data_IF_049065440725
#
_entry.id   IF_049065440725
#
_cell.length_a   1.000
_cell.length_b   1.000
_cell.length_c   1.000
_cell.angle_alpha   90.00
_cell.angle_beta   90.00
_cell.angle_gamma   90.00
#
_symmetry.space_group_name_H-M   'P 1'
#
loop_
_entity.id
_entity.type
_entity.pdbx_description
1 polymer ?
#
# COMPACT_ATOMS: atom_id res chain seq x y z
N UNK A 1 22.99 5.77 5.56
CA UNK A 1 22.84 4.91 6.55
C UNK A 1 22.93 3.59 6.70
N UNK A 2 23.61 3.01 7.31
CA UNK A 2 24.39 1.38 7.10
C UNK A 2 23.27 0.69 8.10
N UNK A 3 22.35 -0.39 7.56
CA UNK A 3 22.04 -1.20 8.35
C UNK A 3 22.69 -1.73 9.29
N UNK A 4 22.41 -2.15 10.17
CA UNK A 4 23.13 -2.83 11.56
C UNK A 4 22.20 -4.14 11.24
N UNK A 5 23.16 -5.23 11.34
CA UNK A 5 22.50 -6.89 11.58
C UNK A 5 21.55 -6.44 12.52
N UNK A 6 21.15 -6.18 13.20
CA UNK A 6 20.48 -5.79 14.19
C UNK A 6 19.00 -5.05 13.87
N UNK A 7 18.84 -4.71 12.82
CA UNK A 7 17.37 -4.15 12.12
C UNK A 7 16.77 -5.10 11.53
N UNK A 8 18.22 -5.97 10.96
CA UNK A 8 17.53 -6.76 9.69
C UNK A 8 17.05 -7.83 10.31
N UNK A 9 17.46 -8.15 11.58
CA UNK A 9 17.11 -9.75 12.71
C UNK A 9 15.92 -9.60 13.22
N UNK A 10 15.42 -7.93 13.54
CA UNK A 10 14.22 -7.59 14.24
C UNK A 10 13.24 -7.49 12.96
N UNK A 11 13.38 -7.56 12.06
CA UNK A 11 12.41 -7.36 10.35
C UNK A 11 11.82 -8.75 10.51
N UNK A 12 13.35 -9.53 10.69
CA UNK A 12 12.90 -11.04 10.34
C UNK A 12 11.78 -11.46 11.78
N UNK A 13 12.22 -11.25 12.91
CA UNK A 13 11.49 -11.88 14.22
C UNK A 13 9.95 -11.48 14.01
N UNK A 14 9.65 -10.08 13.36
CA UNK A 14 8.37 -9.35 13.64
C UNK A 14 7.20 -10.27 12.34
N UNK A 15 8.47 -10.24 11.56
CA UNK A 15 7.40 -10.98 10.29
C UNK A 15 7.28 -12.96 10.26
N UNK A 16 8.47 -13.27 11.29
CA UNK A 16 8.08 -15.21 11.75
C UNK A 16 7.04 -14.78 12.66
N UNK A 17 6.78 -13.87 13.70
CA UNK A 17 5.38 -13.57 14.73
C UNK A 17 3.91 -13.40 13.78
N UNK A 18 3.97 -12.63 13.43
CA UNK A 18 2.89 -11.98 12.36
C UNK A 18 2.11 -13.37 11.60
N UNK A 19 3.53 -14.32 10.55
CA UNK A 19 3.04 -15.19 10.25
C UNK A 19 2.61 -16.55 11.55
N UNK A 20 3.25 -16.60 12.06
CA UNK A 20 2.74 -17.50 13.50
C UNK A 20 1.17 -17.32 13.61
N UNK A 21 1.20 -15.86 14.05
CA UNK A 21 -0.20 -15.77 14.80
C UNK A 21 -1.52 -16.04 13.80
N UNK A 22 -1.13 -15.21 12.75
CA UNK A 22 -1.92 -15.34 11.42
C UNK A 22 -2.16 -16.74 11.09
N UNK A 23 -1.54 -18.52 11.02
CA UNK A 23 -1.39 -19.30 10.99
C UNK A 23 -2.22 -19.95 11.77
N UNK A 24 -2.12 -19.37 13.19
CA UNK A 24 -2.69 -20.16 14.27
C UNK A 24 -4.08 -19.61 14.20
N UNK A 25 -4.41 -18.09 14.20
CA UNK A 25 -5.64 -17.60 13.93
C UNK A 25 -6.78 -18.22 13.04
N UNK A 26 -6.03 -18.61 11.64
CA UNK A 26 -6.71 -19.48 10.14
C UNK A 26 -6.99 -20.46 10.56
N UNK A 27 -6.47 -21.13 11.69
CA UNK A 27 -6.54 -22.83 12.25
C UNK A 27 -7.88 -22.82 13.29
N UNK A 28 -7.72 -21.63 13.84
CA UNK A 28 -9.21 -21.23 14.81
C UNK A 28 -10.60 -20.99 14.44
N UNK A 29 -10.46 -20.52 12.62
CA UNK A 29 -11.08 -19.42 11.79
C UNK A 29 -11.84 -18.03 12.56
N UNK A 30 -10.58 -17.92 12.90
CA UNK A 30 -10.57 -16.39 13.83
C UNK A 30 -10.24 -14.90 12.21
N UNK A 31 -11.03 -14.38 12.16
CA UNK A 31 -10.80 -13.13 10.90
C UNK A 31 -9.83 -12.47 11.47
N UNK A 32 -8.78 -11.82 10.91
CA UNK A 32 -7.41 -10.90 11.50
C UNK A 32 -7.30 -10.47 10.05
N UNK A 33 -6.94 -8.77 10.13
CA UNK A 33 -5.76 -7.53 9.43
C UNK A 33 -4.62 -7.47 10.20
N UNK A 34 -3.62 -8.10 9.59
CA UNK A 34 -2.28 -7.35 10.15
C UNK A 34 -1.48 -7.01 9.00
N UNK A 35 -1.41 -5.21 9.35
CA UNK A 35 -0.82 -4.41 8.40
C UNK A 35 0.56 -4.03 8.67
N UNK A 36 1.43 -3.82 7.68
CA UNK A 36 2.44 -3.47 7.68
C UNK A 36 2.79 -1.74 6.89
N UNK A 37 3.02 -1.04 7.52
CA UNK A 37 3.56 -0.08 7.21
C UNK A 37 4.31 -0.07 6.53
N UNK A 38 4.95 1.08 5.29
CA UNK A 38 6.14 0.98 4.59
C UNK A 38 6.23 2.43 4.29
N UNK A 39 6.56 2.89 3.58
CA UNK A 39 6.90 4.03 3.30
C UNK A 39 5.88 5.19 3.40
N UNK A 40 4.65 4.97 3.05
CA UNK A 40 3.51 5.87 2.89
C UNK A 40 2.95 5.67 4.52
N UNK A 41 2.80 6.66 5.09
CA UNK A 41 2.01 6.99 6.48
C UNK A 41 0.98 6.54 6.34
N UNK A 42 0.22 5.59 7.14
CA UNK A 42 -1.17 5.43 6.97
C UNK A 42 -2.63 6.15 7.87
N UNK A 43 -1.87 7.35 8.73
CA UNK A 43 -2.92 7.88 9.61
C UNK A 43 -3.36 8.65 8.30
N UNK A 44 -3.32 8.92 7.05
CA UNK A 44 -4.77 9.44 6.33
C UNK A 44 -5.37 8.72 5.80
N UNK A 45 -5.35 7.24 5.31
CA UNK A 45 -5.56 6.73 4.95
C UNK A 45 -6.67 5.56 6.00
N UNK A 46 -6.60 5.27 7.26
CA UNK A 46 -7.31 4.80 8.06
C UNK A 46 -7.94 5.85 9.04
N UNK A 47 -8.92 5.34 9.99
CA UNK A 47 -9.57 5.65 10.84
C UNK A 47 -8.65 4.72 11.88
N UNK A 48 -8.10 5.84 13.06
CA UNK A 48 -7.44 5.22 14.02
C UNK A 48 -7.90 4.24 15.27
N UNK A 49 -7.55 3.13 15.47
CA UNK A 49 -7.59 2.45 16.49
C UNK A 49 -7.15 2.58 18.13
N UNK A 50 -7.24 1.94 18.98
CA UNK A 50 -6.20 1.82 20.35
C UNK A 50 -5.18 1.96 19.78
N UNK A 51 -4.68 3.09 20.60
CA UNK A 51 -2.58 2.90 20.69
C UNK A 51 -2.10 1.82 21.64
N UNK A 52 -1.14 1.12 21.22
CA UNK A 52 -0.51 0.29 22.01
C UNK A 52 1.09 0.70 21.92
N UNK A 53 1.44 0.83 20.74
CA UNK A 53 3.41 0.79 21.12
C UNK A 53 3.74 -0.15 21.30
N UNK A 54 3.22 -1.57 21.40
CA UNK A 54 3.84 -2.80 22.06
C UNK A 54 4.78 -3.43 20.68
N UNK A 55 5.84 -4.39 21.75
CA UNK A 55 6.38 -5.53 20.58
C UNK A 55 5.83 -6.52 20.10
N UNK A 56 6.19 -6.48 18.54
CA UNK A 56 5.19 -7.71 18.29
C UNK A 56 5.74 -8.85 18.77
N UNK A 57 4.67 -9.71 19.24
CA UNK A 57 4.51 -11.21 19.30
C UNK A 57 3.66 -11.71 18.68
N UNK A 58 3.59 -13.36 18.38
CA UNK A 58 2.60 -14.21 18.20
C UNK A 58 1.49 -14.11 19.36
N UNK A 59 1.88 -13.96 20.45
CA UNK A 59 1.09 -14.05 21.64
C UNK A 59 -0.11 -12.99 21.27
N UNK A 60 0.44 -11.60 21.43
CA UNK A 60 -0.13 -10.45 21.85
C UNK A 60 -0.73 -10.31 20.66
N UNK A 61 -0.63 -10.48 19.33
CA UNK A 61 -1.28 -10.31 17.80
C UNK A 61 -2.38 -11.43 18.06
N UNK A 62 -1.99 -12.82 18.34
CA UNK A 62 -3.40 -13.91 18.60
C UNK A 62 -4.17 -13.48 19.21
N UNK A 63 -4.16 -12.70 20.58
CA UNK A 63 -4.87 -12.38 21.67
C UNK A 63 -5.71 -11.20 21.30
N UNK A 64 -5.14 -10.75 20.48
CA UNK A 64 -5.73 -8.98 20.41
C UNK A 64 -7.08 -9.28 19.83
N UNK A 65 -6.59 -10.38 17.84
CA UNK A 65 -7.46 -10.94 17.47
C UNK A 65 -8.50 -11.83 17.96
N UNK A 66 -8.45 -12.40 19.58
CA UNK A 66 -9.57 -13.24 19.64
C UNK A 66 -11.19 -12.16 19.95
N UNK A 67 -11.95 -12.97 19.79
CA UNK A 67 -13.34 -11.99 19.90
C UNK A 67 -13.99 -11.86 20.99
N UNK A 68 -14.23 -11.09 21.89
CA UNK A 68 -14.95 -10.69 22.52
C UNK A 68 -15.54 -9.66 22.58
N UNK A 69 -16.95 -9.66 23.36
CA UNK A 69 -17.91 -8.07 23.36
C UNK A 69 -17.15 -7.38 24.11
N UNK A 70 -16.25 -7.40 25.02
CA UNK A 70 -15.34 -6.43 25.92
C UNK A 70 -14.10 -6.13 25.09
N UNK A 71 -13.67 -6.57 23.98
CA UNK A 71 -12.25 -6.52 23.23
C UNK A 71 -12.34 -5.70 22.24
N UNK A 72 -12.44 -4.04 21.76
CA UNK A 72 -12.65 -3.67 20.80
C UNK A 72 -11.58 -3.67 19.54
N UNK A 73 -10.70 -4.51 20.21
CA UNK A 73 -9.47 -3.93 18.99
C UNK A 73 -9.72 -5.06 18.08
N UNK A 74 -10.20 -6.33 18.35
CA UNK A 74 -10.41 -7.31 17.90
C UNK A 74 -10.93 -7.13 16.19
N UNK A 75 -12.26 -6.10 16.23
CA UNK A 75 -13.20 -5.71 14.86
C UNK A 75 -12.57 -4.61 14.26
N UNK A 76 -10.75 -5.01 13.52
CA UNK A 76 -10.26 -4.37 12.87
C UNK A 76 -8.99 -4.31 12.07
N UNK A 77 -8.01 -3.69 11.93
CA UNK A 77 -6.68 -3.85 11.86
C UNK A 77 -5.73 -3.68 12.46
N UNK A 78 -4.43 -4.66 13.20
CA UNK A 78 -3.67 -4.47 13.63
C UNK A 78 -2.69 -3.34 12.97
N UNK A 79 -1.94 -2.39 13.48
CA UNK A 79 -0.77 -1.76 12.34
C UNK A 79 0.36 -1.94 13.15
N UNK A 80 1.30 -2.73 12.49
CA UNK A 80 2.96 -2.50 12.89
C UNK A 80 3.66 -1.62 11.78
N UNK A 81 4.27 -0.80 12.96
CA UNK A 81 5.28 0.85 11.81
C UNK A 81 6.47 0.45 12.68
N UNK A 82 7.46 0.42 11.67
CA UNK A 82 8.80 0.07 12.51
C UNK A 82 9.02 -0.64 12.97
N UNK A 83 8.47 -1.92 12.94
CA UNK A 83 8.50 -3.31 13.36
C UNK A 83 7.89 -3.49 14.84
N UNK A 84 7.16 -2.55 15.55
CA UNK A 84 6.37 -2.54 16.65
C UNK A 84 4.94 -2.41 16.53
N UNK A 85 3.51 -3.20 16.83
CA UNK A 85 2.21 -3.12 17.02
C UNK A 85 2.01 -1.40 17.18
N UNK A 86 1.81 -0.34 16.17
CA UNK A 86 1.59 0.63 16.77
C UNK A 86 -0.05 0.63 17.18
N UNK A 87 -1.24 0.33 17.04
CA UNK A 87 -2.43 -0.13 17.24
C UNK A 87 -3.07 -1.30 16.53
N UNK A 88 -4.20 -1.24 17.81
CA UNK A 88 -5.45 -2.46 16.85
C UNK A 88 -6.34 -1.78 16.77
N UNK A 89 -7.92 -2.28 16.20
CA UNK A 89 -9.18 -1.93 15.98
C UNK A 89 -9.08 -0.74 15.12
N UNK A 90 -8.21 -0.80 14.02
CA UNK A 90 -8.36 0.41 13.00
C UNK A 90 -9.20 0.31 11.59
N UNK A 91 -9.93 0.99 11.44
CA UNK A 91 -10.50 0.69 10.23
C UNK A 91 -9.91 1.27 9.07
N UNK A 92 -10.21 0.34 7.74
CA UNK A 92 -9.29 0.72 6.86
C UNK A 92 -10.36 0.92 5.48
N UNK A 93 -9.93 1.39 4.54
CA UNK A 93 -10.97 1.82 3.39
C UNK A 93 -11.55 0.68 2.66
N UNK A 94 -12.45 0.66 2.16
CA UNK A 94 -12.75 -0.46 1.62
C UNK A 94 -12.77 0.28 -0.14
N UNK A 95 -12.04 -1.16 -0.50
CA UNK A 95 -12.07 -0.65 -2.19
C UNK A 95 -13.06 -0.34 -3.02
N UNK A 96 -13.27 -0.08 -4.22
CA UNK A 96 -14.36 0.71 -4.45
C UNK A 96 -14.81 -0.48 -6.25
N UNK A 97 -13.53 -1.33 -6.01
CA UNK A 97 -13.73 -2.18 -7.35
C UNK A 97 -14.82 -2.88 -7.06
N UNK A 98 -15.55 -3.06 -8.28
CA UNK A 98 -16.88 -3.75 -8.81
C UNK A 98 -16.57 -5.22 -9.25
N UNK A 99 -14.78 -5.20 -9.49
CA UNK A 99 -14.94 -6.28 -10.22
C UNK A 99 -14.34 -7.38 -9.38
N UNK A 100 -14.45 -7.68 -8.18
CA UNK A 100 -13.83 -8.81 -6.98
C UNK A 100 -14.52 -9.45 -7.16
N UNK A 101 -13.89 -11.16 -6.73
CA UNK A 101 -14.73 -11.90 -6.39
C UNK A 101 -15.68 -12.24 -5.58
N UNK A 102 -16.34 -12.05 -5.63
CA UNK A 102 -18.39 -12.01 -4.35
C UNK A 102 -17.61 -12.45 -3.38
N UNK A 103 -16.69 -13.93 -3.52
CA UNK A 103 -16.52 -14.60 -1.89
C UNK A 103 -15.62 -14.04 -1.42
N UNK A 104 -15.37 -12.99 -1.77
CA UNK A 104 -14.27 -11.92 -0.91
C UNK A 104 -14.96 -11.55 0.33
N UNK A 105 -14.67 -11.88 1.53
CA UNK A 105 -15.53 -10.44 2.98
C UNK A 105 -14.73 -9.56 2.87
N UNK A 106 -15.66 -8.22 3.85
CA UNK A 106 -15.17 -6.95 4.40
C UNK A 106 -13.68 -7.25 4.53
N UNK A 107 -13.19 -8.00 5.62
CA UNK A 107 -11.27 -7.81 5.72
C UNK A 107 -10.72 -7.75 3.95
N UNK A 108 -10.68 -8.85 3.22
CA UNK A 108 -10.36 -8.69 2.21
C UNK A 108 -10.55 -7.31 1.39
N UNK A 109 -11.57 -7.14 1.21
CA UNK A 109 -12.39 -5.56 0.56
C UNK A 109 -11.54 -4.16 1.15
N UNK A 110 -11.13 -4.62 2.71
CA UNK A 110 -10.45 -3.55 3.34
C UNK A 110 -8.74 -3.67 3.24
N UNK A 111 -8.30 -4.76 2.92
CA UNK A 111 -6.87 -4.97 2.85
C UNK A 111 -6.90 -4.16 1.57
N UNK A 112 -7.24 -5.20 -0.17
CA UNK A 112 -7.11 -4.32 -1.20
C UNK A 112 -7.14 -2.93 -1.01
N UNK A 113 -8.28 -2.49 -0.74
CA UNK A 113 -8.40 -1.06 -0.71
C UNK A 113 -7.50 0.04 0.36
N UNK A 114 -6.62 -0.51 1.33
CA UNK A 114 -5.61 0.29 1.58
C UNK A 114 -4.52 -0.25 0.83
N UNK A 115 -4.42 -1.34 0.37
CA UNK A 115 -3.37 -1.60 -0.39
C UNK A 115 -3.07 -0.94 -2.19
N UNK A 116 -4.86 -0.65 -2.40
CA UNK A 116 -4.91 0.42 -3.88
C UNK A 116 -3.92 1.74 -3.44
N UNK A 117 -4.30 1.97 -2.31
CA UNK A 117 -3.86 3.41 -2.50
C UNK A 117 -2.31 4.15 -1.21
N UNK A 118 -1.94 2.83 -1.24
CA UNK A 118 -0.58 3.21 -0.27
C UNK A 118 0.18 1.36 -0.44
N UNK A 119 1.69 1.94 -0.34
CA UNK A 119 2.66 0.59 -0.39
C UNK A 119 2.52 -0.23 0.72
N UNK A 120 1.37 -0.12 1.74
CA UNK A 120 1.24 -1.07 2.72
C UNK A 120 1.04 -2.66 2.11
N UNK A 121 1.47 -3.42 3.03
CA UNK A 121 0.95 -4.95 3.09
C UNK A 121 0.59 -5.41 4.15
N UNK A 122 -0.61 -6.42 3.39
CA UNK A 122 -1.59 -6.39 4.08
C UNK A 122 -2.04 -8.14 4.62
N UNK A 123 -1.81 -8.73 6.18
CA UNK A 123 -2.37 -10.25 5.55
C UNK A 123 -3.54 -10.15 6.17
N UNK A 124 -4.08 -11.29 5.09
CA UNK A 124 -5.58 -11.33 5.89
C UNK A 124 -6.00 -13.02 5.99
N UNK A 125 -6.64 -13.11 7.12
CA UNK A 125 -7.25 -13.87 7.63
C UNK A 125 -8.82 -14.53 7.51
N UNK A 126 -9.24 -15.11 6.49
CA UNK A 126 -10.86 -15.25 6.64
C UNK A 126 -11.15 -16.42 7.77
N UNK A 127 -12.66 -15.64 8.59
CA UNK A 127 -12.89 -16.41 9.57
C UNK A 127 -13.89 -17.47 8.98
N UNK A 128 -14.12 -17.34 7.66
CA UNK A 128 -15.14 -18.28 7.26
C UNK A 128 -14.25 -19.47 6.35
N UNK A 129 -13.59 -19.52 5.76
CA UNK A 129 -12.48 -20.53 5.02
C UNK A 129 -11.37 -20.93 5.92
N UNK A 130 -11.16 -20.19 6.84
CA UNK A 130 -9.67 -20.43 7.77
C UNK A 130 -8.07 -20.15 6.27
N UNK A 131 -8.72 -19.72 5.41
CA UNK A 131 -7.29 -19.31 4.78
C UNK A 131 -6.34 -18.12 5.33
N UNK A 132 -5.36 -18.19 4.83
CA UNK A 132 -4.34 -17.04 5.10
C UNK A 132 -4.42 -16.29 3.60
N UNK A 133 -4.39 -14.98 3.22
CA UNK A 133 -4.06 -14.31 2.38
C UNK A 133 -3.28 -13.27 2.29
N UNK A 134 -2.60 -12.35 0.90
CA UNK A 134 -1.73 -11.34 0.90
C UNK A 134 -2.39 -10.18 -0.03
N UNK A 135 -2.32 -9.08 0.63
CA UNK A 135 -2.43 -8.02 -0.10
C UNK A 135 -1.36 -7.46 -0.42
N UNK A 136 -1.25 -6.64 -1.36
CA UNK A 136 -0.03 -5.85 -2.04
C UNK A 136 -0.12 -4.88 -2.54
N UNK A 137 -0.33 -3.64 -3.75
CA UNK A 137 -0.23 -2.84 -4.58
C UNK A 137 -1.60 -3.09 -5.12
N UNK A 138 -2.81 -3.09 -4.50
CA UNK A 138 -4.16 -3.60 -5.03
C UNK A 138 -3.91 -4.79 -5.83
N UNK A 139 -3.41 -5.66 -5.12
CA UNK A 139 -3.79 -7.30 -5.46
C UNK A 139 -3.65 -8.04 -4.61
N UNK A 140 -4.34 -9.06 -4.76
CA UNK A 140 -4.32 -10.30 -3.61
C UNK A 140 -4.00 -11.90 -4.18
N UNK A 141 -2.84 -12.28 -2.92
CA UNK A 141 -2.47 -13.72 -2.84
C UNK A 141 -3.47 -14.50 -2.78
N UNK A 142 -3.79 -15.37 -2.47
CA UNK A 142 -4.51 -16.74 -1.24
C UNK A 142 -4.64 -17.56 -1.26
N UNK A 143 -4.86 -18.13 0.02
CA UNK A 143 -3.97 -19.92 0.42
C UNK A 143 -2.68 -20.04 0.63
N UNK A 144 -2.17 -18.91 0.90
CA UNK A 144 -0.83 -19.07 1.42
C UNK A 144 -1.17 -20.12 3.01
N UNK A 145 0.48 -20.99 2.73
CA UNK A 145 0.96 -21.81 3.48
C UNK A 145 2.08 -20.83 4.19
N UNK A 146 2.15 -20.99 5.90
CA UNK A 146 3.16 -20.33 6.57
C UNK A 146 4.56 -20.41 5.84
N UNK A 147 5.35 -21.17 5.00
CA UNK A 147 6.26 -21.12 4.47
C UNK A 147 6.17 -20.32 3.47
N UNK A 148 4.95 -19.94 2.26
CA UNK A 148 5.10 -19.35 1.38
C UNK A 148 4.68 -17.64 1.57
N UNK A 149 4.13 -17.77 2.90
CA UNK A 149 3.67 -16.47 3.19
C UNK A 149 4.80 -15.89 3.64
N UNK A 150 5.70 -16.40 4.78
CA UNK A 150 6.68 -15.95 5.18
C UNK A 150 7.84 -15.60 3.99
N UNK A 151 7.86 -16.45 3.36
CA UNK A 151 8.90 -16.08 1.66
C UNK A 151 8.33 -15.08 0.89
N UNK A 152 7.35 -14.74 1.09
CA UNK A 152 6.84 -13.76 0.12
C UNK A 152 6.73 -12.00 1.00
N UNK A 153 6.51 -12.27 2.48
CA UNK A 153 7.15 -11.21 3.16
C UNK A 153 8.62 -10.72 2.77
N UNK A 154 9.39 -11.76 3.14
CA UNK A 154 10.58 -11.05 3.20
C UNK A 154 11.15 -10.84 1.81
N UNK A 155 10.46 -11.46 0.86
CA UNK A 155 11.24 -11.06 -0.45
C UNK A 155 10.35 -9.37 -0.62
N UNK A 156 9.08 -9.10 0.14
CA UNK A 156 8.56 -7.93 0.06
C UNK A 156 9.11 -6.66 0.72
N UNK A 157 9.94 -6.94 2.20
CA UNK A 157 11.10 -5.97 3.17
C UNK A 157 12.00 -5.91 2.83
N UNK A 158 12.99 -7.22 1.94
CA UNK A 158 14.04 -6.75 1.36
C UNK A 158 14.25 -5.84 0.64
N UNK A 159 15.30 -4.92 0.67
CA UNK A 159 15.17 -4.03 0.11
C UNK A 159 16.56 -4.70 -1.42
N UNK A 160 15.64 -4.70 -2.30
CA UNK A 160 16.28 -4.82 -3.53
C UNK A 160 17.72 -3.73 -3.49
N UNK A 161 18.81 -4.38 -3.37
CA UNK A 161 19.78 -3.46 -3.82
C UNK A 161 19.65 -2.49 -5.12
N UNK A 162 19.69 -1.03 -4.98
CA UNK A 162 19.65 -0.38 -5.96
C UNK A 162 20.42 -0.77 -7.41
N UNK A 163 20.46 -0.94 -8.28
CA UNK A 163 20.71 -1.46 -9.35
C UNK A 163 21.88 -0.30 -9.74
N UNK A 164 23.06 -0.25 -9.06
CA UNK A 164 24.08 0.91 -9.91
C UNK A 164 23.81 0.64 -11.02
N UNK A 165 23.26 1.68 -11.87
CA UNK A 165 23.63 2.45 -13.35
C UNK A 165 25.31 2.60 -13.21
N UNK A 166 25.84 1.13 -13.91
CA UNK A 166 27.26 1.31 -14.79
C UNK A 166 26.82 2.09 -15.78
N UNK A 167 27.09 3.81 -15.60
CA UNK A 167 27.22 4.64 -16.94
C UNK A 167 28.68 3.72 -17.24
N UNK A 168 28.38 3.14 -18.23
CA UNK A 168 29.11 3.49 -19.52
C UNK A 168 29.97 4.58 -19.76
N UNK A 169 31.16 4.57 -19.08
CA UNK A 169 32.32 5.69 -19.92
C UNK A 169 32.68 4.86 -20.88
N UNK A 170 32.10 5.69 -22.39
CA UNK A 170 32.56 5.74 -23.50
C UNK A 170 33.46 6.75 -23.79
N UNK A 171 34.79 6.58 -23.74
CA UNK A 171 36.12 7.42 -23.62
C UNK A 171 36.27 8.25 -25.05
N UNK A 172 36.58 9.01 -24.62
CA UNK A 172 37.46 10.02 -25.42
C UNK A 172 37.92 9.11 -27.05
N UNK A 173 38.00 9.72 -28.16
CA UNK A 173 38.33 9.50 -29.38
C UNK A 173 38.39 11.30 -30.26
N UNK A 174 39.06 11.58 -29.53
CA UNK A 174 39.36 12.88 -30.52
C UNK A 174 39.92 12.74 -31.98
N UNK A 175 39.31 13.25 -33.07
CA UNK A 175 40.02 13.82 -33.85
C UNK A 175 39.50 15.27 -34.80
N UNK A 176 40.65 15.90 -35.48
CA UNK A 176 40.51 17.33 -35.58
C UNK A 176 40.11 17.15 -37.26
N UNK A 177 39.41 18.42 -37.53
CA UNK A 177 39.60 19.31 -38.72
C UNK A 177 38.35 18.91 -39.64
N UNK A 178 37.76 20.04 -40.05
CA UNK A 178 38.46 21.69 -40.03
C UNK A 178 36.91 22.13 -40.83
N UNK A 179 37.20 23.48 -40.86
CA UNK A 179 36.52 24.55 -41.39
C UNK A 179 35.77 24.66 -42.72
N UNK A 180 34.68 25.80 -42.48
CA UNK A 180 34.65 26.84 -43.70
C UNK A 180 33.15 26.74 -43.65
N UNK A 181 32.56 27.72 -43.20
CA UNK A 181 32.20 29.26 -43.71
C UNK A 181 30.41 29.13 -44.29
N UNK A 182 30.27 30.28 -44.10
CA UNK A 182 29.21 31.73 -44.77
C UNK A 182 28.09 31.05 -44.64
N UNK A 183 27.64 32.17 -43.89
CA UNK A 183 26.69 33.32 -44.14
C UNK A 183 25.32 33.44 -43.78
N UNK A 184 24.53 33.80 -43.44
CA UNK A 184 23.52 34.90 -43.64
C UNK A 184 22.22 34.36 -43.97
N UNK A 185 20.89 34.96 -42.94
CA UNK A 185 20.10 35.79 -43.22
C UNK A 185 18.80 35.61 -42.61
N UNK A 186 18.31 36.17 -41.89
CA UNK A 186 17.19 36.08 -41.38
C UNK A 186 16.48 37.61 -42.04
N UNK A 187 15.00 38.38 -42.29
CA UNK A 187 14.67 38.18 -41.48
C UNK A 187 12.61 37.72 -41.86
N UNK A 188 11.59 37.27 -40.91
CA UNK A 188 10.98 38.09 -40.75
C UNK A 188 9.27 38.30 -40.00
N UNK A 189 9.05 38.70 -39.05
CA UNK A 189 7.99 39.24 -38.29
C UNK A 189 6.83 38.48 -38.82
N UNK A 190 5.69 37.95 -38.35
CA UNK A 190 4.42 38.16 -37.90
C UNK A 190 3.51 38.16 -36.83
N UNK A 191 2.74 38.74 -36.15
CA UNK A 191 2.20 38.54 -35.45
C UNK A 191 0.43 38.49 -35.47
N UNK A 192 -0.22 38.46 -34.60
CA UNK A 192 -0.82 37.78 -33.84
C UNK A 192 -2.94 37.33 -33.81
N UNK A 193 -3.45 36.74 -33.93
CA UNK A 193 -4.34 36.57 -34.19
C UNK A 193 -5.41 35.90 -32.59
N UNK A 194 -6.57 36.85 -32.60
CA UNK A 194 -7.29 36.96 -31.01
C UNK A 194 -8.15 36.29 -30.74
N UNK A 195 -8.61 35.56 -29.65
CA UNK A 195 -9.27 34.20 -29.04
C UNK A 195 -11.25 34.59 -29.35
N UNK A 196 -12.17 33.85 -30.00
CA UNK A 196 -13.32 33.68 -29.83
C UNK A 196 -14.07 33.82 -28.84
N UNK A 197 -15.35 34.85 -29.27
CA UNK A 197 -16.25 35.09 -28.35
C UNK A 197 -16.86 34.02 -27.35
N UNK A 198 -17.04 34.77 -26.12
CA UNK A 198 -18.29 34.08 -25.15
C UNK A 198 -19.76 34.02 -25.73
N UNK A 199 -20.68 33.04 -25.37
CA UNK A 199 -21.94 33.00 -25.51
C UNK A 199 -22.32 33.10 -24.36
N UNK A 200 -23.35 33.97 -24.16
CA UNK A 200 -24.37 34.12 -22.67
C UNK A 200 -25.95 33.53 -22.84
N UNK A 201 -25.72 33.16 -21.39
CA UNK A 201 -27.30 33.23 -20.55
C UNK A 201 -28.54 32.68 -21.21
N UNK A 202 -29.01 31.50 -20.23
CA UNK A 202 -31.05 31.75 -20.46
C UNK A 202 -31.04 31.06 -18.65
N UNK A 203 -31.59 31.80 -18.35
CA UNK A 203 -32.57 32.04 -17.08
C UNK A 203 -33.82 30.96 -16.89
N UNK A 204 -34.48 30.95 -15.69
CA UNK A 204 -34.65 29.54 -14.77
C UNK A 204 -36.52 30.06 -15.45
N UNK A 205 -36.95 28.17 -15.60
CA UNK A 205 -38.29 28.42 -15.24
C UNK A 205 -38.58 27.62 -13.88
N UNK A 206 -39.35 28.52 -13.11
CA UNK A 206 -40.09 28.00 -11.80
C UNK A 206 -41.56 27.59 -12.28
N UNK A 207 -42.34 26.90 -11.34
CA UNK A 207 -43.61 26.46 -11.11
C UNK A 207 -43.31 25.07 -10.91
N UNK A 208 -44.24 24.98 -10.10
CA UNK A 208 -45.68 24.83 -8.52
C UNK A 208 -46.03 23.97 -8.96
N UNK A 209 -46.36 23.33 -7.59
CA UNK A 209 -47.75 23.01 -6.45
C UNK A 209 -47.99 21.75 -7.02
N UNK A 210 -48.78 21.10 -5.90
CA UNK A 210 -49.68 20.44 -5.56
C UNK A 210 -50.06 19.14 -5.79
N UNK A 211 -50.05 18.35 -4.28
CA UNK A 211 -51.23 17.78 -3.68
C UNK A 211 -50.60 16.50 -3.01
#
# INVERSE_FOLDING_TARGET
PFFTSADVVMEHHVIDDAVKAAISLAQKRIGALIVFEREALLDEFIEPGTLLEATVSKELLYSIFIPSHENPMHDGAVIIREGRIWQAGAFLPLTASTKLDRNLGTRHRAAIGLSEETDAVVIVVSEERGEVSLCFNGNIVRNLDAALLRKVLLGLFQKRPKRKHSGRHDGERRDSRERANRTSQAPTAASPSEPPPANPQGKPKETSEAS
#
